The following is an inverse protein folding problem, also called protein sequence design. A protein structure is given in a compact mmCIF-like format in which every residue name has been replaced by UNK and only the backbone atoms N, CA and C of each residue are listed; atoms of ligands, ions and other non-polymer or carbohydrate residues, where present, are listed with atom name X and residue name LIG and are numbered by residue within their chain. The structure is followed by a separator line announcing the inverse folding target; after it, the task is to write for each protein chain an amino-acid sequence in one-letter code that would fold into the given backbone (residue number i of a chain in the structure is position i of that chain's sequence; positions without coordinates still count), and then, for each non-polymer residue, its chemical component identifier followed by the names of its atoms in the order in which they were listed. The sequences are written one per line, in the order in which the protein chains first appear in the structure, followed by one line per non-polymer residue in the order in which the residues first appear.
data_IF_374432933754
#
_entry.id   IF_374432933754
#
_cell.length_a   1.000
_cell.length_b   1.000
_cell.length_c   1.000
_cell.angle_alpha   90.00
_cell.angle_beta   90.00
_cell.angle_gamma   90.00
#
_symmetry.space_group_name_H-M   'P 1'
#
loop_
_entity.id
_entity.type
_entity.pdbx_description
1 polymer ?
#
# COMPACT_ATOMS: atom_id res chain seq x y z
N UNK A 1 29.26 -3.62 35.53
CA UNK A 1 29.76 -2.39 36.16
C UNK A 1 30.81 -2.12 35.15
N UNK A 2 30.92 -1.02 34.34
CA UNK A 2 31.95 -0.63 33.27
C UNK A 2 33.06 -0.43 33.71
N UNK A 3 34.26 -0.72 33.79
CA UNK A 3 35.31 -0.37 34.04
C UNK A 3 36.19 1.32 33.40
N UNK A 4 37.28 1.67 33.84
CA UNK A 4 37.67 3.22 33.61
C UNK A 4 38.34 3.34 32.01
N UNK A 5 38.78 1.61 31.52
CA UNK A 5 39.38 1.54 30.63
C UNK A 5 38.36 1.68 29.32
N UNK A 6 37.04 1.31 29.20
CA UNK A 6 35.85 1.41 28.52
C UNK A 6 35.53 2.79 28.38
N UNK A 7 35.45 4.09 29.50
CA UNK A 7 35.72 5.20 29.31
C UNK A 7 36.38 5.94 28.13
N UNK A 8 37.69 5.52 28.38
CA UNK A 8 38.86 6.20 27.97
C UNK A 8 38.79 5.58 26.31
N UNK A 9 38.67 4.51 26.26
CA UNK A 9 38.24 4.18 24.53
C UNK A 9 37.22 4.63 23.38
N UNK A 10 36.22 4.81 24.32
CA UNK A 10 34.99 5.62 23.53
C UNK A 10 33.97 5.00 22.72
N UNK A 11 34.46 3.42 23.31
CA UNK A 11 33.98 2.34 22.48
C UNK A 11 32.19 2.37 22.98
N UNK A 12 31.10 2.71 22.43
CA UNK A 12 29.77 2.88 23.04
C UNK A 12 29.03 1.26 22.90
N UNK A 13 29.36 0.51 24.32
CA UNK A 13 28.32 -0.92 24.11
C UNK A 13 26.96 -0.66 24.56
N UNK A 14 26.14 -0.52 23.76
CA UNK A 14 25.03 -0.74 23.77
C UNK A 14 24.33 -0.17 22.27
N UNK A 15 23.86 -1.77 21.81
CA UNK A 15 23.03 -2.14 20.94
C UNK A 15 21.97 -3.35 21.15
N UNK A 16 22.19 -3.27 22.34
CA UNK A 16 21.42 -5.13 22.29
C UNK A 16 20.13 -4.74 23.24
N UNK A 17 19.25 -4.69 22.87
CA UNK A 17 18.23 -4.76 24.25
C UNK A 17 17.62 -5.92 24.33
N UNK A 18 17.78 -6.12 25.55
CA UNK A 18 17.75 -7.31 26.67
C UNK A 18 16.18 -7.43 26.73
N UNK A 19 15.65 -8.36 26.49
CA UNK A 19 13.93 -8.71 27.36
C UNK A 19 13.98 -9.28 28.66
N UNK A 20 13.30 -8.10 29.59
CA UNK A 20 13.41 -8.65 30.91
C UNK A 20 12.91 -7.64 31.96
N UNK A 21 11.27 -8.48 32.39
CA UNK A 21 10.46 -8.25 33.48
C UNK A 21 10.98 -7.41 34.35
N UNK A 22 10.07 -6.52 34.88
CA UNK A 22 9.27 -6.15 36.29
C UNK A 22 9.81 -4.73 36.07
N UNK A 23 7.96 -4.32 36.86
CA UNK A 23 7.93 -2.89 37.55
C UNK A 23 8.60 -2.44 38.57
N UNK A 24 7.98 -0.92 38.42
CA UNK A 24 8.00 0.23 39.80
C UNK A 24 8.33 1.21 39.73
N UNK A 25 7.86 2.37 39.27
CA UNK A 25 8.14 3.69 40.18
C UNK A 25 8.88 4.82 39.65
N UNK A 26 7.87 5.44 39.32
CA UNK A 26 8.69 7.16 39.45
C UNK A 26 9.74 7.98 40.54
N UNK A 27 10.39 8.53 40.11
CA UNK A 27 10.91 9.53 40.42
C UNK A 27 11.33 11.06 39.42
N UNK A 28 10.95 11.76 39.14
CA UNK A 28 11.44 13.00 37.98
C UNK A 28 12.58 13.76 38.87
N UNK A 29 13.64 14.02 38.10
CA UNK A 29 14.00 15.69 38.55
C UNK A 29 14.93 16.00 37.19
N UNK A 30 14.40 17.56 37.00
CA UNK A 30 14.65 18.48 35.63
C UNK A 30 16.13 18.73 35.97
N UNK A 31 16.70 19.08 34.68
CA UNK A 31 17.56 20.25 33.98
C UNK A 31 18.02 20.16 32.71
N UNK A 32 17.03 20.88 31.95
CA UNK A 32 17.44 22.31 31.23
C UNK A 32 18.94 22.16 30.54
N UNK A 33 18.57 21.93 29.19
CA UNK A 33 18.99 23.08 28.09
C UNK A 33 19.35 22.59 26.56
N UNK A 34 18.33 23.43 25.95
CA UNK A 34 18.93 23.94 24.49
C UNK A 34 18.59 23.55 23.42
N UNK A 35 17.64 23.25 22.97
CA UNK A 35 17.32 23.47 21.66
C UNK A 35 15.36 23.57 21.12
N UNK A 36 15.30 25.06 20.51
CA UNK A 36 13.98 25.17 20.02
C UNK A 36 13.56 24.42 19.00
N UNK A 37 13.38 23.39 18.99
CA UNK A 37 12.25 23.38 17.59
C UNK A 37 10.64 23.81 17.80
N UNK A 38 10.07 24.37 17.13
CA UNK A 38 8.82 24.34 17.24
C UNK A 38 7.88 23.41 17.52
N UNK A 39 7.16 23.84 18.73
CA UNK A 39 6.09 22.98 19.40
C UNK A 39 4.92 22.45 18.11
N UNK A 40 5.20 21.70 17.62
CA UNK A 40 3.81 20.60 17.04
C UNK A 40 2.83 20.56 17.92
N UNK A 41 2.06 21.31 18.65
CA UNK A 41 1.08 20.80 19.17
C UNK A 41 0.36 20.30 18.67
N UNK A 42 0.30 18.86 18.79
CA UNK A 42 -1.10 17.78 17.95
C UNK A 42 -2.09 18.10 18.42
N UNK A 43 -2.47 19.08 17.36
CA UNK A 43 -3.75 19.48 17.75
C UNK A 43 -4.72 18.16 17.30
N UNK A 44 -5.70 18.19 17.96
CA UNK A 44 -6.82 17.40 17.44
C UNK A 44 -7.88 17.62 16.29
N UNK A 45 -7.39 17.05 15.20
CA UNK A 45 -7.61 17.17 14.18
C UNK A 45 -9.47 16.52 14.28
N UNK A 46 -10.06 17.35 14.31
CA UNK A 46 -11.36 16.29 14.32
C UNK A 46 -12.00 15.39 12.47
N UNK A 47 -12.77 15.16 13.02
CA UNK A 47 -13.04 13.90 11.78
C UNK A 47 -13.43 14.28 10.50
N UNK A 48 -13.90 15.82 10.53
CA UNK A 48 -14.52 16.69 9.41
C UNK A 48 -13.04 17.18 8.19
N UNK A 49 -12.33 17.11 8.96
CA UNK A 49 -11.16 17.47 8.32
C UNK A 49 -10.29 16.88 7.42
N UNK A 50 -10.58 15.19 7.73
CA UNK A 50 -9.55 14.49 7.06
C UNK A 50 -10.19 14.04 5.41
N UNK A 51 -11.85 14.40 5.11
CA UNK A 51 -12.27 14.01 4.19
C UNK A 51 -12.23 15.34 3.24
N UNK A 52 -10.91 15.46 2.83
CA UNK A 52 -10.35 16.13 1.15
C UNK A 52 -9.29 14.62 0.59
N UNK A 53 -9.59 14.11 -0.37
CA UNK A 53 -8.84 13.84 -1.23
C UNK A 53 -8.27 14.86 -2.18
N UNK A 54 -7.25 15.55 -1.42
CA UNK A 54 -5.99 16.53 -1.96
C UNK A 54 -5.37 15.48 -3.37
N UNK A 55 -5.85 15.70 -4.27
CA UNK A 55 -5.32 15.30 -4.98
C UNK A 55 -3.67 15.66 -5.19
N UNK A 56 -2.88 15.28 -5.62
CA UNK A 56 -0.91 15.45 -5.41
C UNK A 56 -0.21 15.99 -4.42
N UNK A 57 -0.25 15.38 -3.38
CA UNK A 57 0.52 15.48 -1.93
C UNK A 57 1.43 14.63 -2.69
N UNK A 58 2.75 14.81 -2.36
CA UNK A 58 4.22 14.09 -2.40
C UNK A 58 4.57 13.31 -1.30
N UNK A 59 3.82 12.85 -0.55
CA UNK A 59 4.10 12.13 0.42
C UNK A 59 3.90 10.46 0.33
N UNK A 60 4.90 9.56 0.20
CA UNK A 60 5.07 8.34 -0.27
C UNK A 60 4.02 7.81 1.08
N UNK A 61 2.91 7.95 1.30
CA UNK A 61 2.27 7.18 1.77
C UNK A 61 1.84 5.95 2.16
N UNK A 62 2.53 5.20 0.66
CA UNK A 62 2.06 3.85 0.20
C UNK A 62 3.54 3.10 0.14
N UNK A 63 4.56 3.28 0.79
CA UNK A 63 6.01 2.63 1.14
C UNK A 63 6.83 2.97 1.76
N UNK A 64 7.15 1.68 2.65
CA UNK A 64 8.67 1.50 3.63
C UNK A 64 7.97 2.50 5.35
N UNK A 65 8.61 2.47 5.90
CA UNK A 65 8.15 3.03 7.19
C UNK A 65 7.10 3.80 7.70
N UNK A 66 6.99 4.72 6.37
CA UNK A 66 5.22 5.63 6.29
C UNK A 66 4.45 4.67 6.27
N UNK A 67 4.04 4.23 5.11
CA UNK A 67 3.20 3.13 4.66
C UNK A 67 3.32 2.12 5.85
N UNK A 68 3.86 1.58 6.31
CA UNK A 68 3.72 0.52 7.61
C UNK A 68 2.76 1.20 8.45
N UNK A 69 3.41 2.71 9.43
CA UNK A 69 2.54 3.78 10.32
C UNK A 69 1.30 3.81 9.49
N UNK A 70 1.26 4.01 7.91
CA UNK A 70 -0.69 4.48 7.59
C UNK A 70 -1.55 3.12 8.22
N UNK A 71 -1.00 2.03 7.33
CA UNK A 71 -1.53 0.31 7.18
C UNK A 71 -1.85 0.51 8.78
N UNK A 72 -1.00 0.50 10.12
CA UNK A 72 -0.96 0.31 10.92
C UNK A 72 -2.57 1.00 11.76
N UNK A 73 -2.71 2.85 11.47
CA UNK A 73 -3.32 3.50 11.71
C UNK A 73 -4.88 3.31 11.14
N UNK A 74 -4.96 2.64 9.85
CA UNK A 74 -5.99 2.03 9.21
C UNK A 74 -6.96 0.88 9.65
N UNK A 75 -5.62 -0.22 10.14
CA UNK A 75 -6.16 -1.16 11.32
C UNK A 75 -6.68 -1.15 12.41
N UNK A 76 -6.06 0.30 13.46
CA UNK A 76 -6.59 0.65 14.10
C UNK A 76 -7.77 1.41 14.29
N UNK A 77 -8.35 1.99 13.25
CA UNK A 77 -9.54 2.39 13.40
C UNK A 77 -10.72 1.13 12.73
N UNK A 78 -10.33 0.81 12.08
CA UNK A 78 -11.17 -0.66 11.69
C UNK A 78 -11.57 -1.50 12.90
N UNK A 79 -10.56 -2.03 13.66
CA UNK A 79 -10.83 -2.80 14.58
C UNK A 79 -11.73 -1.70 16.02
N UNK A 80 -11.33 -0.73 16.18
CA UNK A 80 -11.97 0.34 16.98
C UNK A 80 -13.74 0.08 16.57
N UNK A 81 -13.74 0.55 15.15
CA UNK A 81 -15.41 0.68 14.28
C UNK A 81 -16.15 -0.77 15.13
N UNK A 82 -15.50 -2.02 14.96
CA UNK A 82 -15.49 -2.98 14.77
C UNK A 82 -15.75 -3.59 16.21
N UNK A 83 -15.17 -2.86 17.52
CA UNK A 83 -15.29 -3.13 18.37
C UNK A 83 -16.43 -2.39 19.24
N UNK A 84 -16.66 -1.26 18.33
CA UNK A 84 -17.90 -0.53 18.80
C UNK A 84 -19.02 -1.02 18.51
N UNK A 85 -19.13 -1.75 17.32
CA UNK A 85 -20.56 -2.33 16.91
C UNK A 85 -20.41 -3.74 17.67
N UNK A 86 -19.60 -4.36 17.77
CA UNK A 86 -19.77 -5.79 19.18
C UNK A 86 -20.15 -5.26 19.98
N UNK A 87 -19.69 -4.20 20.81
CA UNK A 87 -20.30 -3.98 21.88
C UNK A 87 -21.90 -3.03 22.00
N UNK A 88 -22.40 -2.59 20.72
CA UNK A 88 -24.01 -2.35 20.50
C UNK A 88 -24.50 -3.38 20.96
N UNK A 89 -23.97 -4.34 19.82
CA UNK A 89 -24.69 -6.05 19.89
C UNK A 89 -24.88 -6.43 20.98
N UNK A 90 -23.79 -6.74 22.00
CA UNK A 90 -23.44 -6.73 23.47
C UNK A 90 -24.60 -6.20 24.44
N UNK A 91 -24.49 -4.54 24.77
CA UNK A 91 -25.40 -3.96 25.14
C UNK A 91 -26.70 -4.17 25.10
N UNK A 92 -27.05 -4.22 23.43
CA UNK A 92 -28.60 -4.81 23.07
C UNK A 92 -28.91 -6.39 23.39
N UNK A 93 -27.97 -6.75 23.46
CA UNK A 93 -28.35 -8.52 24.04
C UNK A 93 -28.70 -8.59 25.51
N UNK A 94 -28.13 -7.93 26.36
CA UNK A 94 -27.90 -7.95 27.57
C UNK A 94 -28.93 -7.01 27.99
N UNK A 95 -29.58 -6.29 27.41
CA UNK A 95 -30.52 -5.58 27.73
C UNK A 95 -31.88 -6.49 27.68
N UNK A 96 -31.62 -7.14 26.31
CA UNK A 96 -33.14 -8.85 26.10
C UNK A 96 -32.84 -9.66 27.47
N UNK A 97 -31.75 -9.99 27.99
CA UNK A 97 -31.40 -11.18 28.68
C UNK A 97 -31.31 -10.85 30.60
N UNK A 98 -31.23 -9.75 30.89
CA UNK A 98 -31.17 -8.84 31.66
C UNK A 98 -32.49 -9.10 32.84
N UNK A 99 -33.26 -9.92 32.59
CA UNK A 99 -34.78 -9.95 32.93
C UNK A 99 -34.87 -11.36 33.68
N UNK A 100 -33.55 -11.97 33.95
CA UNK A 100 -33.13 -13.83 34.22
C UNK A 100 -32.37 -13.40 35.47
N UNK A 101 -32.48 -13.89 36.77
CA UNK A 101 -31.35 -14.00 37.37
C UNK A 101 -30.79 -15.42 37.51
N UNK A 102 -29.57 -15.40 37.59
CA UNK A 102 -28.48 -16.54 36.89
C UNK A 102 -27.67 -17.13 38.30
N UNK A 103 -27.55 -18.14 38.97
CA UNK A 103 -27.45 -18.91 40.03
C UNK A 103 -25.51 -18.90 39.74
N UNK A 104 -24.70 -19.11 41.17
CA UNK A 104 -23.19 -19.38 41.28
C UNK A 104 -22.47 -20.49 40.26
N UNK A 105 -23.27 -21.25 39.83
CA UNK A 105 -22.50 -22.34 38.80
C UNK A 105 -22.67 -22.22 37.36
N UNK A 106 -23.61 -20.57 36.99
CA UNK A 106 -23.66 -19.74 36.12
C UNK A 106 -22.91 -18.90 35.63
N UNK A 107 -22.25 -18.40 36.95
CA UNK A 107 -21.02 -17.97 36.87
C UNK A 107 -19.69 -18.21 36.41
N UNK A 108 -19.16 -19.77 36.85
CA UNK A 108 -18.40 -20.19 36.42
C UNK A 108 -18.51 -20.72 34.96
N UNK A 109 -19.51 -21.49 34.47
CA UNK A 109 -19.98 -21.85 33.01
C UNK A 109 -19.88 -20.20 32.39
N UNK A 110 -19.95 -19.09 32.85
CA UNK A 110 -20.26 -17.99 32.18
C UNK A 110 -18.80 -17.44 31.60
N UNK A 111 -17.56 -17.40 32.96
CA UNK A 111 -16.00 -17.11 32.84
C UNK A 111 -15.37 -18.63 31.99
N UNK A 112 -15.52 -19.69 31.52
CA UNK A 112 -15.12 -20.65 30.81
C UNK A 112 -15.55 -20.45 29.79
N UNK A 113 -16.49 -19.59 29.55
CA UNK A 113 -17.25 -19.10 27.87
C UNK A 113 -16.29 -17.45 27.61
N UNK A 114 -16.16 -16.87 28.54
CA UNK A 114 -15.46 -15.94 28.74
C UNK A 114 -13.73 -15.98 28.04
N UNK A 115 -13.17 -16.59 28.85
CA UNK A 115 -12.41 -17.30 28.50
C UNK A 115 -12.25 -17.92 26.93
N UNK A 116 -12.83 -18.80 26.62
CA UNK A 116 -12.79 -19.31 25.07
C UNK A 116 -13.11 -18.07 23.87
N UNK A 117 -14.40 -17.09 24.29
CA UNK A 117 -14.36 -15.97 23.44
C UNK A 117 -13.08 -15.01 23.42
N UNK A 118 -12.44 -14.83 24.61
CA UNK A 118 -11.25 -14.53 24.55
C UNK A 118 -10.06 -15.24 23.35
N UNK A 119 -9.84 -16.27 23.42
CA UNK A 119 -9.28 -17.44 23.05
C UNK A 119 -9.56 -17.01 21.25
N UNK A 120 -11.06 -17.50 21.00
CA UNK A 120 -11.49 -16.95 19.56
C UNK A 120 -11.39 -15.68 18.59
N UNK A 121 -11.15 -14.74 19.95
CA UNK A 121 -11.22 -13.43 19.63
C UNK A 121 -9.49 -13.22 19.09
N UNK A 122 -8.49 -13.58 19.73
CA UNK A 122 -7.12 -13.90 19.18
C UNK A 122 -6.52 -14.81 18.14
N UNK A 123 -7.40 -15.53 18.16
CA UNK A 123 -7.36 -16.39 16.55
C UNK A 123 -8.43 -15.42 15.29
N UNK A 124 -9.44 -15.03 15.62
CA UNK A 124 -9.74 -13.79 14.62
C UNK A 124 -9.02 -12.78 14.47
N UNK A 125 -7.82 -12.49 15.44
CA UNK A 125 -7.09 -11.17 14.95
C UNK A 125 -6.59 -12.19 13.80
N UNK A 126 -5.45 -12.69 14.12
CA UNK A 126 -4.51 -13.05 13.22
C UNK A 126 -5.25 -13.62 11.23
N UNK A 127 -6.59 -13.96 11.80
CA UNK A 127 -7.40 -14.03 10.49
C UNK A 127 -7.92 -13.11 10.27
N UNK A 128 -7.96 -11.81 10.56
CA UNK A 128 -8.31 -10.69 10.39
C UNK A 128 -7.19 -9.87 9.47
N UNK A 129 -5.98 -10.01 9.94
CA UNK A 129 -4.68 -9.54 9.40
C UNK A 129 -4.27 -9.95 8.15
N UNK A 130 -4.66 -11.43 7.65
CA UNK A 130 -4.63 -12.74 6.59
C UNK A 130 -6.17 -11.50 5.39
N UNK A 131 -6.73 -11.45 5.88
CA UNK A 131 -7.99 -11.40 5.22
C UNK A 131 -7.60 -9.57 4.66
N UNK A 132 -7.27 -8.34 5.56
CA UNK A 132 -6.79 -6.97 5.07
C UNK A 132 -5.69 -7.19 4.27
N UNK A 133 -4.85 -8.29 4.52
CA UNK A 133 -3.31 -8.27 3.43
C UNK A 133 -3.70 -8.38 2.11
N UNK A 134 -5.10 -10.30 1.90
CA UNK A 134 -5.77 -10.35 0.76
C UNK A 134 -7.16 -9.16 0.05
N UNK A 135 -7.22 -8.26 0.98
CA UNK A 135 -7.98 -7.02 0.94
C UNK A 135 -7.52 -5.63 -0.06
N UNK A 136 -6.28 -5.70 0.60
CA UNK A 136 -5.17 -4.81 -0.08
C UNK A 136 -4.40 -5.15 -1.09
N UNK A 137 -3.92 -6.32 -1.97
CA UNK A 137 -3.65 -7.23 -2.38
C UNK A 137 -5.06 -6.93 -4.11
N UNK A 138 -6.02 -7.53 -3.82
CA UNK A 138 -7.07 -7.01 -4.15
C UNK A 138 -7.76 -5.56 -5.02
N UNK A 139 -7.62 -4.60 -3.93
CA UNK A 139 -7.45 -3.50 -4.31
C UNK A 139 -6.29 -2.84 -5.10
N UNK A 140 -5.50 -3.58 -5.26
CA UNK A 140 -4.17 -3.13 -6.35
C UNK A 140 -4.71 -3.80 -7.59
N UNK A 141 -4.95 -4.99 -7.59
CA UNK A 141 -5.06 -5.57 -8.54
C UNK A 141 -6.26 -5.07 -9.32
N UNK A 142 -7.50 -4.36 -8.65
CA UNK A 142 -8.90 -3.67 -9.35
C UNK A 142 -8.58 -2.93 -9.98
N UNK A 143 -7.70 -1.92 -9.28
CA UNK A 143 -7.08 -0.64 -10.36
C UNK A 143 -6.33 -1.14 -11.65
N UNK A 144 -5.86 -2.50 -12.02
CA UNK A 144 -5.67 -3.23 -13.22
C UNK A 144 -6.34 -3.71 -14.28
N UNK A 145 -7.61 -4.48 -13.69
CA UNK A 145 -8.57 -4.86 -14.14
C UNK A 145 -9.88 -3.80 -15.03
N UNK A 146 -9.65 -2.59 -14.45
CA UNK A 146 -10.50 -1.01 -15.34
C UNK A 146 -9.83 -0.70 -16.43
N UNK A 147 -8.80 -1.34 -16.84
CA UNK A 147 -7.47 -0.85 -18.07
C UNK A 147 -8.53 -1.27 -19.49
N UNK A 148 -8.37 -0.37 -20.35
CA UNK A 148 -8.85 -0.78 -21.40
C UNK A 148 -8.03 -2.24 -22.11
N UNK A 149 -8.80 -2.93 -22.90
CA UNK A 149 -8.10 -3.50 -23.40
C UNK A 149 -8.04 -4.03 -25.30
N UNK A 150 -6.38 -3.89 -25.70
CA UNK A 150 -6.63 -3.82 -27.18
C UNK A 150 -6.29 -4.96 -28.06
N UNK A 151 -5.61 -5.81 -27.35
CA UNK A 151 -5.27 -7.17 -27.96
C UNK A 151 -4.69 -7.52 -29.53
N UNK A 152 -4.47 -6.30 -30.25
CA UNK A 152 -4.04 -6.03 -31.46
C UNK A 152 -2.52 -5.21 -31.85
N UNK A 153 -2.29 -5.17 -32.51
CA UNK A 153 -1.40 -4.33 -33.60
C UNK A 153 -2.23 -3.38 -34.37
N UNK A 154 -1.79 -2.08 -33.88
CA UNK A 154 -2.53 -0.19 -34.76
C UNK A 154 -1.43 0.01 -35.16
N UNK A 155 -1.91 -0.22 -36.68
CA UNK A 155 -0.96 0.89 -37.62
C UNK A 155 -1.31 2.13 -37.69
N UNK A 156 0.08 2.87 -37.18
CA UNK A 156 -0.32 4.65 -36.81
C UNK A 156 0.66 5.24 -38.33
N UNK A 157 -0.11 6.18 -38.65
CA UNK A 157 0.36 7.15 -39.56
C UNK A 157 0.76 9.03 -38.77
N UNK A 158 1.11 9.61 -40.27
CA UNK A 158 1.88 10.80 -39.01
C UNK A 158 0.22 11.89 -38.53
N UNK A 159 -0.97 11.48 -39.52
CA UNK A 159 -2.13 12.36 -38.32
C UNK A 159 -2.13 11.52 -37.57
N UNK A 160 -2.06 10.31 -37.20
CA UNK A 160 -2.72 9.87 -35.75
C UNK A 160 -1.65 9.17 -35.15
N UNK A 161 -0.61 9.41 -35.20
CA UNK A 161 0.19 9.14 -34.08
C UNK A 161 0.47 9.98 -32.86
N UNK A 162 -0.19 11.08 -32.42
CA UNK A 162 0.06 12.08 -31.78
C UNK A 162 -1.45 11.63 -31.14
N UNK A 163 -2.37 11.48 -31.73
CA UNK A 163 -4.12 10.76 -31.24
C UNK A 163 -3.86 9.70 -30.74
N UNK A 164 -3.19 9.18 -30.73
CA UNK A 164 -3.19 7.79 -30.14
C UNK A 164 -2.21 7.52 -29.27
N UNK A 165 -1.56 8.44 -28.96
CA UNK A 165 -0.76 8.25 -27.38
C UNK A 165 -0.62 9.39 -26.63
N UNK A 166 -1.37 10.68 -27.12
CA UNK A 166 -1.73 11.88 -26.03
C UNK A 166 -3.19 11.65 -25.78
N UNK A 167 -3.83 11.21 -26.82
CA UNK A 167 -5.48 11.06 -26.15
C UNK A 167 -5.68 9.20 -25.44
N UNK A 168 -4.48 8.51 -24.93
CA UNK A 168 -4.87 7.32 -24.51
C UNK A 168 -5.15 7.79 -22.83
N UNK A 169 -5.68 6.79 -22.28
CA UNK A 169 -5.53 6.70 -20.75
C UNK A 169 -4.27 6.76 -19.96
N UNK A 170 -3.98 7.48 -19.08
CA UNK A 170 -2.54 7.69 -18.46
C UNK A 170 -2.44 6.57 -17.87
N UNK A 171 -3.63 5.69 -17.65
CA UNK A 171 -2.67 4.36 -16.88
C UNK A 171 -2.54 3.31 -17.77
N UNK A 172 -2.32 3.20 -19.13
CA UNK A 172 -2.10 2.83 -20.54
C UNK A 172 -0.59 2.63 -20.54
N UNK A 173 0.36 1.58 -20.75
CA UNK A 173 1.49 1.57 -21.63
C UNK A 173 1.27 1.72 -22.84
N UNK A 174 1.63 2.70 -23.63
CA UNK A 174 1.59 2.22 -25.00
C UNK A 174 3.44 1.77 -25.96
N UNK A 175 3.28 0.87 -26.44
CA UNK A 175 4.67 0.39 -26.97
C UNK A 175 4.12 0.74 -28.51
N UNK A 176 5.12 2.13 -29.57
CA UNK A 176 5.23 2.17 -30.59
C UNK A 176 6.64 1.04 -31.17
N UNK A 177 6.12 0.61 -32.31
CA UNK A 177 7.25 -0.24 -32.72
C UNK A 177 7.86 0.91 -34.07
N UNK A 178 8.91 1.76 -34.24
CA UNK A 178 9.08 2.46 -35.36
C UNK A 178 10.12 1.17 -35.94
N UNK A 179 9.35 1.36 -37.51
CA UNK A 179 10.57 0.31 -38.58
C UNK A 179 10.51 1.33 -40.12
N UNK A 180 11.57 0.85 -40.53
CA UNK A 180 11.68 1.01 -41.87
C UNK A 180 12.21 -0.33 -42.57
N UNK A 181 11.47 -0.08 -44.65
CA UNK A 181 11.49 -1.56 -45.12
C UNK A 181 13.14 -1.10 -45.81
N UNK A 182 14.04 -2.03 -46.31
CA UNK A 182 14.27 -3.39 -45.87
C UNK A 182 14.82 -3.56 -45.01
N UNK A 183 14.32 -3.20 -43.92
CA UNK A 183 15.70 -3.67 -42.49
C UNK A 183 15.30 -5.11 -42.27
N UNK A 184 16.34 -5.79 -42.00
CA UNK A 184 16.22 -7.96 -42.04
C UNK A 184 15.65 -7.89 -40.29
N UNK A 185 16.31 -7.10 -39.33
CA UNK A 185 15.47 -7.14 -38.12
C UNK A 185 14.07 -6.62 -37.91
N UNK A 186 13.46 -6.09 -38.95
CA UNK A 186 12.41 -5.54 -39.02
C UNK A 186 11.39 -7.12 -39.23
N UNK A 187 11.64 -7.39 -40.17
CA UNK A 187 10.94 -8.88 -40.50
C UNK A 187 10.38 -9.69 -39.52
N UNK A 188 12.12 -10.37 -38.69
CA UNK A 188 11.25 -10.53 -37.51
C UNK A 188 10.15 -10.27 -36.69
N UNK A 189 10.60 -8.84 -35.94
CA UNK A 189 9.71 -8.26 -35.14
C UNK A 189 7.94 -7.64 -35.27
N UNK A 190 8.31 -7.75 -36.79
CA UNK A 190 6.74 -7.46 -37.46
C UNK A 190 5.75 -9.18 -37.19
N UNK A 191 6.57 -10.17 -37.08
CA UNK A 191 5.66 -11.04 -36.63
C UNK A 191 5.67 -11.35 -35.05
N UNK A 192 6.24 -10.95 -33.87
CA UNK A 192 6.69 -11.37 -32.89
C UNK A 192 5.63 -10.24 -32.09
N UNK A 193 5.53 -8.92 -32.68
CA UNK A 193 5.19 -7.79 -31.87
C UNK A 193 2.97 -8.58 -32.31
N UNK A 194 2.67 -8.84 -33.38
CA UNK A 194 1.14 -9.37 -32.89
C UNK A 194 0.82 -10.34 -31.99
N UNK A 195 1.74 -11.13 -32.16
CA UNK A 195 1.59 -12.06 -30.90
C UNK A 195 1.79 -11.70 -29.80
N UNK A 196 2.89 -11.09 -29.12
CA UNK A 196 3.13 -10.07 -27.89
C UNK A 196 1.24 -9.41 -27.86
N UNK A 197 1.03 -8.29 -28.61
CA UNK A 197 -0.34 -8.13 -28.67
C UNK A 197 -1.59 -8.49 -28.13
N UNK A 198 -1.66 -10.02 -28.67
CA UNK A 198 -2.65 -10.77 -28.42
C UNK A 198 -2.24 -11.52 -26.69
N UNK A 199 -1.34 -11.56 -26.80
CA UNK A 199 -0.69 -12.11 -25.04
C UNK A 199 -0.82 -10.79 -24.02
N UNK A 200 -0.90 -9.82 -24.03
CA UNK A 200 -0.81 -8.31 -23.15
C UNK A 200 -1.65 -7.31 -23.37
N UNK A 201 -3.14 -7.90 -23.17
CA UNK A 201 -4.61 -7.47 -23.75
C UNK A 201 -4.35 -5.51 -23.54
N UNK A 202 -3.84 -5.87 -21.98
CA UNK A 202 -3.81 -4.63 -21.57
C UNK A 202 -2.49 -3.34 -22.09
N UNK A 203 -1.78 -3.62 -22.75
CA UNK A 203 -0.68 -2.64 -23.57
C UNK A 203 -1.21 -2.55 -24.89
N UNK A 204 -1.41 -0.83 -25.65
CA UNK A 204 -1.33 -0.53 -26.95
C UNK A 204 -0.22 -0.54 -27.76
N UNK A 205 -0.34 -2.21 -28.49
CA UNK A 205 0.97 -1.87 -29.80
C UNK A 205 0.70 -1.14 -30.36
N UNK A 206 1.27 -0.81 -31.09
CA UNK A 206 1.47 0.40 -32.27
C UNK A 206 2.62 0.01 -33.02
N UNK A 207 2.44 0.31 -34.20
CA UNK A 207 3.62 0.52 -35.41
C UNK A 207 3.82 1.53 -36.43
N UNK A 208 4.73 2.44 -36.74
CA UNK A 208 5.03 3.32 -37.25
C UNK A 208 6.01 3.12 -38.16
N UNK A 209 5.66 3.85 -39.71
CA UNK A 209 6.91 3.79 -40.16
C UNK A 209 7.59 4.85 -40.12
N UNK A 210 9.40 5.36 -40.29
CA UNK A 210 10.45 5.76 -39.46
C UNK A 210 10.03 7.65 -40.53
N UNK A 211 9.53 7.14 -42.19
CA UNK A 211 8.82 7.42 -43.07
C UNK A 211 7.80 9.09 -42.57
N UNK A 212 6.69 8.24 -41.89
CA UNK A 212 5.67 8.87 -41.44
C UNK A 212 5.58 9.24 -40.21
N UNK A 213 7.00 9.06 -39.51
CA UNK A 213 7.17 9.60 -38.02
C UNK A 213 8.01 11.03 -37.91
N UNK A 214 8.21 10.98 -39.36
CA UNK A 214 8.81 12.29 -39.21
C UNK A 214 10.62 12.42 -38.18
N UNK A 215 10.85 11.48 -37.97
CA UNK A 215 11.79 11.21 -37.13
C UNK A 215 13.11 11.50 -37.38
N UNK A 216 14.14 11.98 -36.21
CA UNK A 216 15.63 12.69 -37.08
C UNK A 216 16.73 11.81 -38.08
N UNK A 217 16.88 12.38 -39.31
CA UNK A 217 18.26 11.25 -40.24
C UNK A 217 18.77 11.11 -39.45
N UNK A 218 19.16 10.93 -38.64
CA UNK A 218 19.65 10.30 -37.22
C UNK A 218 19.36 8.36 -37.39
N UNK A 219 17.90 8.77 -37.29
CA UNK A 219 17.54 7.54 -36.97
C UNK A 219 17.28 6.95 -38.19
N UNK A 220 17.17 7.01 -39.22
CA UNK A 220 16.65 7.19 -40.98
C UNK A 220 18.41 6.30 -41.19
N UNK A 221 19.32 7.03 -40.94
CA UNK A 221 20.60 6.59 -41.39
C UNK A 221 21.10 5.11 -41.14
N UNK A 222 20.51 5.07 -39.02
CA UNK A 222 21.50 4.14 -38.51
C UNK A 222 20.73 2.89 -39.21
N UNK A 223 19.15 2.68 -39.65
CA UNK A 223 18.24 2.02 -40.14
C UNK A 223 18.88 0.85 -41.51
N UNK A 224 19.59 1.39 -42.17
CA UNK A 224 20.26 1.15 -43.73
C UNK A 224 21.54 0.43 -43.47
N UNK A 225 22.34 0.14 -42.00
CA UNK A 225 23.16 -0.76 -41.95
C UNK A 225 23.57 -2.36 -41.94
#
# INVERSE_FOLDING_TARGET
MVTLDDRLLGEKLQNYCSSSSDDEDDKGNDSDDGKRHGKSTTRFIPESDLKQPSSSSGFTENTGPKGVIEDWRRFKQLEAEKREEQNREKDALIKKLSMTCRSYLDDEEAKKKEQEAEDEFFDAEDDFFKEYREKMMYQMQQRLLDAPRFGKQVELNRDNFTSAIDGENKNVTVIVYVFEQPAIGCKAMNHCIPILAEQYPYVKFCRIQASEAQLSRNFVSELFC
#
